data_IF_759326300527
#
_entry.id   IF_759326300527
#
_cell.length_a   1.000
_cell.length_b   1.000
_cell.length_c   1.000
_cell.angle_alpha   90.00
_cell.angle_beta   90.00
_cell.angle_gamma   90.00
#
_symmetry.space_group_name_H-M   'P 1'
#
loop_
_entity.id
_entity.type
_entity.pdbx_description
1 polymer ?
#
# COMPACT_ATOMS: atom_id res chain seq x y z
N UNK A 1 -9.88 24.89 -2.90
CA UNK A 1 -8.86 24.09 -2.62
C UNK A 1 -7.39 25.18 -3.01
N UNK A 2 -7.10 26.29 -3.68
CA UNK A 2 -6.53 27.40 -3.73
C UNK A 2 -5.36 27.18 -4.16
N UNK A 3 -4.70 26.05 -5.10
CA UNK A 3 -3.65 25.08 -5.76
C UNK A 3 -3.74 25.49 -7.34
N UNK A 4 -2.75 25.89 -7.36
CA UNK A 4 -2.27 26.64 -8.80
C UNK A 4 -2.47 25.79 -9.75
N UNK A 5 -2.56 26.81 -10.94
CA UNK A 5 -2.92 25.36 -12.18
C UNK A 5 -0.97 25.17 -12.53
N UNK A 6 -1.19 23.75 -13.44
CA UNK A 6 0.44 23.96 -13.71
C UNK A 6 0.68 25.01 -14.78
N UNK A 7 1.77 24.85 -14.92
CA UNK A 7 2.74 25.67 -16.56
C UNK A 7 2.37 25.28 -17.40
N UNK A 8 2.45 25.87 -18.29
CA UNK A 8 1.86 25.67 -19.52
C UNK A 8 2.67 24.62 -20.58
N UNK A 9 4.85 24.88 -19.70
CA UNK A 9 5.56 23.94 -20.34
C UNK A 9 5.58 22.37 -19.45
N UNK A 10 4.11 22.39 -18.56
CA UNK A 10 4.14 20.92 -17.56
C UNK A 10 4.71 19.94 -18.73
N UNK A 11 5.02 19.06 -18.47
CA UNK A 11 4.89 17.70 -19.31
C UNK A 11 3.87 16.70 -18.77
N UNK A 12 3.04 16.20 -19.38
CA UNK A 12 1.59 15.69 -18.74
C UNK A 12 2.08 14.54 -18.29
N UNK A 13 2.27 14.37 -16.91
CA UNK A 13 2.63 13.63 -16.14
C UNK A 13 2.29 11.98 -16.45
N UNK A 14 2.84 10.62 -16.94
CA UNK A 14 2.27 9.68 -16.94
C UNK A 14 1.45 8.65 -16.08
N UNK A 15 1.60 9.66 -14.71
CA UNK A 15 1.40 8.74 -13.61
C UNK A 15 0.21 8.01 -13.64
N UNK A 16 -0.89 8.28 -13.11
CA UNK A 16 -2.27 7.77 -13.30
C UNK A 16 -2.36 7.33 -14.73
N UNK A 17 -1.88 7.23 -15.48
CA UNK A 17 -1.91 6.52 -16.70
C UNK A 17 -1.52 4.77 -16.67
N UNK A 18 -0.18 4.85 -16.16
CA UNK A 18 0.39 3.71 -15.72
C UNK A 18 -0.27 2.31 -15.36
N UNK A 19 -1.09 2.58 -14.79
CA UNK A 19 -2.76 1.52 -14.23
C UNK A 19 -3.57 0.70 -15.91
N UNK A 20 -3.17 1.58 -17.01
CA UNK A 20 -3.88 0.86 -17.95
C UNK A 20 -3.23 -0.58 -18.39
N UNK A 21 -4.02 -1.48 -18.87
CA UNK A 21 -3.73 -2.87 -19.13
C UNK A 21 -2.77 -2.81 -20.12
N UNK A 22 -2.70 -1.96 -21.11
CA UNK A 22 -1.56 -1.34 -22.21
C UNK A 22 -0.25 -1.12 -21.60
N UNK A 23 -0.27 -0.68 -20.39
CA UNK A 23 0.59 0.42 -19.84
C UNK A 23 1.62 -0.84 -18.75
N UNK A 24 0.75 -1.27 -17.82
CA UNK A 24 1.18 -2.68 -17.23
C UNK A 24 1.86 -3.74 -18.18
N UNK A 25 1.25 -3.88 -19.35
CA UNK A 25 1.83 -5.37 -19.95
C UNK A 25 3.50 -4.90 -20.09
N UNK A 26 4.02 -3.41 -20.97
CA UNK A 26 5.35 -2.98 -20.83
C UNK A 26 6.06 -3.06 -19.57
N UNK A 27 5.22 -2.99 -18.49
CA UNK A 27 5.89 -3.08 -17.10
C UNK A 27 6.46 -4.24 -16.96
N UNK A 28 5.85 -5.67 -16.74
CA UNK A 28 6.03 -6.93 -16.93
C UNK A 28 6.99 -7.72 -18.00
N UNK A 29 7.41 -6.68 -18.98
CA UNK A 29 8.21 -7.22 -20.03
C UNK A 29 9.94 -6.58 -19.66
N UNK A 30 9.41 -5.13 -19.01
CA UNK A 30 10.53 -4.72 -18.97
C UNK A 30 11.13 -5.99 -16.87
N UNK A 31 10.16 -5.73 -16.06
CA UNK A 31 11.02 -6.68 -15.12
C UNK A 31 11.16 -8.10 -15.37
N UNK A 32 10.75 -8.52 -16.55
CA UNK A 32 11.28 -10.02 -16.90
C UNK A 32 12.70 -10.00 -17.55
N UNK A 33 13.38 -8.76 -18.17
CA UNK A 33 14.38 -8.41 -18.77
C UNK A 33 15.34 -8.42 -17.43
N UNK A 34 15.00 -8.32 -16.19
CA UNK A 34 16.00 -7.74 -15.24
C UNK A 34 16.27 -9.06 -14.00
N UNK A 35 17.51 -9.02 -13.35
CA UNK A 35 17.42 -10.64 -12.33
C UNK A 35 16.46 -10.64 -11.13
N UNK A 36 15.40 -9.77 -11.26
CA UNK A 36 14.54 -9.72 -10.26
C UNK A 36 13.81 -11.08 -9.78
N UNK A 37 14.01 -10.71 -8.23
CA UNK A 37 13.20 -12.37 -7.64
C UNK A 37 11.76 -12.26 -7.64
N UNK A 38 11.30 -11.43 -7.55
CA UNK A 38 9.61 -11.37 -7.56
C UNK A 38 9.29 -10.22 -7.91
N UNK A 39 7.59 -10.43 -8.48
CA UNK A 39 6.60 -10.02 -8.88
C UNK A 39 5.56 -9.61 -8.18
N UNK A 40 5.37 -8.55 -7.63
CA UNK A 40 3.99 -8.85 -6.31
C UNK A 40 3.25 -7.84 -7.43
N UNK A 41 1.58 -8.63 -7.07
CA UNK A 41 0.55 -7.91 -7.93
C UNK A 41 -0.30 -7.76 -6.89
N UNK A 42 -0.87 -6.78 -6.93
CA UNK A 42 -1.64 -5.29 -6.20
C UNK A 42 -3.11 -5.90 -6.29
N UNK A 43 -3.49 -5.75 -7.59
CA UNK A 43 -4.86 -5.70 -7.98
C UNK A 43 -5.43 -6.86 -8.47
N UNK A 44 -6.41 -7.57 -7.75
CA UNK A 44 -6.80 -8.64 -8.47
C UNK A 44 -5.86 -9.79 -8.39
N UNK A 45 -6.00 -11.26 -8.92
CA UNK A 45 -5.63 -12.00 -9.82
C UNK A 45 -4.64 -11.63 -10.27
N UNK A 46 -3.06 -12.47 -10.53
CA UNK A 46 -2.46 -12.23 -11.65
C UNK A 46 -2.88 -12.69 -13.12
N UNK A 47 -2.58 -12.14 -14.25
CA UNK A 47 -2.59 -13.25 -15.22
C UNK A 47 -1.82 -14.14 -15.09
N UNK A 48 -2.28 -15.38 -15.62
CA UNK A 48 -1.50 -16.81 -15.95
C UNK A 48 -0.68 -16.36 -16.56
N UNK A 49 -0.58 -15.84 -18.01
CA UNK A 49 0.42 -16.24 -18.70
C UNK A 49 1.54 -14.98 -18.13
N UNK A 50 1.30 -14.51 -16.97
CA UNK A 50 2.55 -13.44 -16.22
C UNK A 50 3.01 -14.13 -15.47
N UNK A 51 2.16 -15.13 -14.86
CA UNK A 51 2.77 -15.83 -13.89
C UNK A 51 3.92 -17.30 -14.47
N UNK A 52 3.32 -17.56 -15.67
CA UNK A 52 4.01 -18.62 -16.32
C UNK A 52 5.44 -17.65 -16.75
N UNK A 53 5.63 -16.83 -17.31
CA UNK A 53 6.51 -16.29 -17.74
C UNK A 53 7.40 -15.91 -16.61
N UNK A 54 6.89 -15.42 -15.14
CA UNK A 54 7.87 -15.13 -14.46
C UNK A 54 8.47 -16.53 -13.48
N UNK A 55 8.15 -17.29 -13.55
CA UNK A 55 8.62 -18.76 -13.56
C UNK A 55 9.23 -19.37 -14.50
N UNK A 56 9.43 -19.30 -15.75
CA UNK A 56 10.03 -19.06 -16.77
C UNK A 56 11.18 -18.91 -16.39
N UNK A 57 11.25 -17.68 -15.48
CA UNK A 57 12.74 -16.61 -15.51
C UNK A 57 13.46 -16.83 -13.90
N UNK A 58 12.51 -17.95 -13.45
CA UNK A 58 12.77 -18.24 -11.90
C UNK A 58 13.08 -17.27 -11.01
N UNK A 59 11.47 -16.47 -11.24
CA UNK A 59 10.87 -15.42 -10.33
C UNK A 59 9.76 -16.49 -9.54
N UNK A 60 9.55 -15.93 -8.23
CA UNK A 60 8.39 -15.95 -7.31
C UNK A 60 7.28 -14.91 -7.86
N UNK A 61 5.94 -14.98 -7.45
CA UNK A 61 5.16 -14.33 -7.75
C UNK A 61 4.27 -14.67 -6.50
N UNK A 62 3.77 -12.93 -6.07
CA UNK A 62 3.61 -12.19 -4.52
C UNK A 62 1.98 -12.01 -5.30
N UNK A 63 0.92 -12.47 -4.48
CA UNK A 63 -0.60 -11.72 -4.83
C UNK A 63 -1.24 -10.95 -3.47
N UNK A 64 -1.66 -9.89 -3.82
CA UNK A 64 -2.49 -9.26 -2.56
C UNK A 64 -3.84 -9.84 -2.22
N UNK A 65 -4.30 -10.16 -0.96
CA UNK A 65 -5.65 -10.59 -0.96
C UNK A 65 -5.81 -10.12 0.47
N UNK A 66 -7.22 -9.36 0.18
CA UNK A 66 -8.21 -8.60 1.07
C UNK A 66 -9.22 -9.52 1.89
N UNK A 67 -9.18 -11.15 1.32
CA UNK A 67 -9.80 -11.83 1.74
C UNK A 67 -9.65 -13.69 1.31
N UNK A 68 -10.00 -14.54 1.82
CA UNK A 68 -9.89 -15.77 1.93
C UNK A 68 -10.03 -16.43 0.14
N UNK A 69 -11.09 -16.16 -0.18
CA UNK A 69 -11.75 -16.50 -1.63
C UNK A 69 -10.49 -15.88 -2.52
N UNK A 70 -10.18 -15.06 -2.21
CA UNK A 70 -9.00 -13.99 -3.12
C UNK A 70 -8.18 -15.18 -2.92
N UNK A 71 -7.43 -15.28 -1.90
CA UNK A 71 -6.05 -15.96 -1.15
C UNK A 71 -6.28 -17.19 -2.03
N UNK A 72 -7.22 -18.22 -1.80
CA UNK A 72 -7.16 -19.13 -2.73
C UNK A 72 -7.41 -18.86 -4.16
N UNK A 73 -8.19 -18.39 -4.88
CA UNK A 73 -8.14 -18.34 -5.98
C UNK A 73 -6.57 -17.76 -6.81
N UNK A 74 -5.94 -17.09 -5.70
CA UNK A 74 -4.35 -16.35 -6.44
C UNK A 74 -3.46 -18.28 -6.22
N UNK A 75 -3.67 -18.91 -5.13
CA UNK A 75 -2.81 -20.11 -4.75
C UNK A 75 -3.43 -21.46 -6.28
N UNK A 76 -4.54 -21.22 -6.54
CA UNK A 76 -5.44 -21.78 -7.59
C UNK A 76 -4.46 -22.20 -9.01
N UNK A 77 -4.10 -20.11 -9.10
CA UNK A 77 -3.60 -19.87 -10.47
C UNK A 77 -2.03 -19.73 -10.46
N UNK A 78 -1.29 -20.41 -9.20
CA UNK A 78 0.13 -20.71 -9.14
C UNK A 78 0.70 -19.67 -8.82
N UNK A 79 0.25 -18.67 -8.01
CA UNK A 79 0.68 -17.63 -6.62
C UNK A 79 2.29 -18.32 -6.23
N UNK A 80 2.64 -17.93 -5.49
CA UNK A 80 4.07 -18.43 -4.54
C UNK A 80 3.68 -17.75 -3.36
N UNK A 81 3.57 -16.59 -3.51
CA UNK A 81 3.16 -16.15 -1.90
C UNK A 81 1.90 -15.05 -1.68
N UNK A 82 1.34 -15.32 -0.41
CA UNK A 82 0.12 -14.52 -0.37
C UNK A 82 0.43 -13.56 0.35
N UNK A 83 0.24 -12.07 -0.03
CA UNK A 83 -0.11 -11.08 0.99
C UNK A 83 -1.46 -10.45 1.23
N UNK A 84 -1.68 -11.36 2.96
CA UNK A 84 -2.87 -10.86 3.58
C UNK A 84 -3.18 -8.91 4.08
N UNK A 85 -3.91 -8.48 2.90
CA UNK A 85 -3.57 -7.22 3.17
C UNK A 85 -5.09 -6.75 3.80
N UNK A 86 -5.03 -6.22 5.31
CA UNK A 86 -6.07 -5.24 6.33
C UNK A 86 -6.67 -4.50 5.95
N UNK A 87 -8.02 -3.93 6.27
CA UNK A 87 -8.49 -3.10 6.51
C UNK A 87 -7.58 -1.62 6.43
N UNK A 88 -6.61 -1.74 7.94
CA UNK A 88 -5.85 -0.85 7.99
C UNK A 88 -4.75 -0.06 7.17
N UNK A 89 -4.34 -0.89 6.25
CA UNK A 89 -3.48 -0.97 4.72
C UNK A 89 -3.57 0.79 4.63
N UNK A 90 -2.87 1.17 3.88
CA UNK A 90 -3.11 2.31 2.57
C UNK A 90 -3.20 2.08 1.26
N UNK A 91 -3.67 2.89 0.41
CA UNK A 91 -3.86 2.28 -0.76
C UNK A 91 -5.03 1.70 -0.75
N UNK A 92 -5.90 0.91 -2.24
CA UNK A 92 -6.38 0.00 -1.94
C UNK A 92 -6.45 -1.45 -0.83
N UNK A 93 -7.59 -1.10 -0.94
CA UNK A 93 -7.98 -2.25 0.83
C UNK A 93 -9.31 -2.75 0.48
N UNK A 94 -9.18 -4.30 1.15
CA UNK A 94 -10.57 -4.90 1.76
C UNK A 94 -11.38 -4.32 2.56
N UNK A 95 -11.92 -4.96 3.34
CA UNK A 95 -13.05 -4.27 4.42
C UNK A 95 -12.48 -5.10 5.84
N UNK A 96 -11.87 -6.26 5.77
CA UNK A 96 -11.78 -6.69 6.81
C UNK A 96 -10.33 -6.78 7.61
N UNK A 97 -10.25 -6.30 8.65
CA UNK A 97 -8.97 -6.28 9.31
C UNK A 97 -8.20 -7.00 9.64
N UNK A 98 -6.87 -6.61 9.83
CA UNK A 98 -6.15 -7.83 10.25
C UNK A 98 -5.86 -8.31 10.75
N UNK A 99 -6.35 -7.92 12.40
CA UNK A 99 -6.75 -9.33 13.57
C UNK A 99 -7.54 -10.95 13.03
N UNK A 100 -8.25 -9.96 12.34
CA UNK A 100 -9.57 -11.01 11.36
C UNK A 100 -8.95 -11.75 10.17
N UNK A 101 -8.78 -11.11 9.28
CA UNK A 101 -8.13 -11.23 7.81
C UNK A 101 -6.81 -12.23 7.84
N UNK A 102 -5.92 -12.21 8.57
CA UNK A 102 -4.52 -12.76 8.45
C UNK A 102 -4.94 -13.98 8.66
N UNK A 103 -5.67 -14.64 10.32
CA UNK A 103 -5.84 -15.76 10.55
C UNK A 103 -6.85 -17.00 9.70
N UNK A 104 -8.00 -15.99 9.07
CA UNK A 104 -8.61 -16.61 7.86
C UNK A 104 -8.30 -17.27 6.43
N UNK A 105 -7.12 -16.25 6.19
CA UNK A 105 -5.97 -16.32 5.26
C UNK A 105 -5.07 -17.64 5.57
N UNK A 106 -4.37 -17.40 6.19
CA UNK A 106 -3.72 -18.86 6.88
C UNK A 106 -4.79 -20.12 6.72
N UNK A 107 -5.66 -20.10 7.28
CA UNK A 107 -5.98 -21.23 7.68
C UNK A 107 -6.63 -22.06 6.19
N UNK A 108 -7.48 -20.71 5.37
CA UNK A 108 -7.78 -21.12 3.84
C UNK A 108 -6.80 -21.91 3.16
N UNK A 109 -5.49 -21.14 2.84
CA UNK A 109 -4.56 -21.63 2.26
C UNK A 109 -3.89 -22.94 2.55
N UNK A 110 -3.56 -22.76 3.78
CA UNK A 110 -2.48 -23.94 4.76
C UNK A 110 -1.09 -23.75 4.48
N UNK A 111 -0.61 -25.26 4.15
CA UNK A 111 1.04 -24.92 3.43
C UNK A 111 0.92 -24.78 2.26
N UNK A 112 0.20 -24.78 1.56
CA UNK A 112 0.51 -24.91 0.01
C UNK A 112 1.44 -22.99 -0.20
N UNK A 113 1.18 -21.99 0.71
CA UNK A 113 2.36 -20.80 0.10
C UNK A 113 2.23 -20.23 1.69
N UNK A 114 3.49 -19.60 1.76
CA UNK A 114 3.53 -18.80 3.12
C UNK A 114 2.81 -17.70 2.50
N UNK A 115 2.26 -17.14 4.08
CA UNK A 115 1.34 -15.70 3.89
C UNK A 115 1.69 -14.65 4.62
N UNK A 116 2.14 -13.53 4.36
CA UNK A 116 2.81 -12.26 4.92
C UNK A 116 1.65 -11.38 5.24
N UNK A 117 1.12 -10.60 6.23
CA UNK A 117 0.93 -9.98 6.84
C UNK A 117 0.54 -8.24 6.23
N UNK A 118 0.01 -7.64 5.92
CA UNK A 118 -0.12 -6.61 5.59
C UNK A 118 -1.23 -5.48 6.01
N UNK A 119 -0.63 -4.56 6.30
CA UNK A 119 -1.60 -3.38 6.64
C UNK A 119 -1.61 -3.52 8.46
N UNK A 120 -1.51 -1.92 9.13
CA UNK A 120 -1.38 -1.71 10.30
C UNK A 120 -0.62 -2.47 11.23
N UNK A 121 1.27 -2.48 10.22
CA UNK A 121 2.30 -3.13 11.03
C UNK A 121 3.53 -2.15 10.44
N UNK A 122 4.22 -1.61 12.17
CA UNK A 122 4.98 -0.61 11.75
C UNK A 122 6.12 -0.67 13.57
N UNK A 123 5.89 -1.92 13.89
CA UNK A 123 5.83 -1.90 15.11
C UNK A 123 6.73 -3.15 15.42
N UNK A 124 7.84 -3.84 16.21
CA UNK A 124 8.09 -5.24 16.53
C UNK A 124 7.20 -6.07 17.17
N UNK A 125 6.26 -5.03 18.42
CA UNK A 125 5.27 -5.80 18.60
C UNK A 125 4.30 -6.34 17.53
N UNK A 126 3.80 -5.96 16.54
CA UNK A 126 2.79 -5.85 15.59
C UNK A 126 3.48 -7.48 14.63
N UNK A 127 4.95 -7.02 14.25
CA UNK A 127 5.41 -8.16 13.64
C UNK A 127 5.15 -9.27 14.41
N UNK A 128 5.29 -9.81 15.74
CA UNK A 128 5.12 -10.96 16.82
C UNK A 128 3.36 -10.97 16.96
N UNK A 129 2.41 -10.26 16.63
CA UNK A 129 1.15 -10.41 16.76
C UNK A 129 0.95 -11.30 15.11
N UNK A 130 1.19 -10.47 14.02
CA UNK A 130 1.44 -11.07 12.64
C UNK A 130 1.40 -12.87 13.12
N UNK A 131 2.86 -13.03 13.60
CA UNK A 131 3.29 -14.35 13.48
C UNK A 131 2.47 -14.74 14.41
N UNK A 132 2.19 -14.59 15.56
CA UNK A 132 1.34 -15.48 16.53
C UNK A 132 -0.55 -15.24 15.72
N UNK A 133 -0.51 -14.74 14.85
CA UNK A 133 -1.84 -15.06 13.95
C UNK A 133 -1.44 -16.12 12.76
N UNK A 134 -0.52 -16.89 12.58
CA UNK A 134 -0.09 -17.78 11.31
C UNK A 134 0.78 -17.43 10.06
N UNK A 135 1.15 -15.91 9.84
CA UNK A 135 1.84 -15.64 9.15
C UNK A 135 3.12 -15.98 9.26
N UNK A 136 3.80 -16.24 7.51
CA UNK A 136 5.38 -16.47 7.87
C UNK A 136 6.15 -15.23 8.24
N UNK A 137 5.81 -13.67 7.42
CA UNK A 137 6.09 -12.92 7.82
C UNK A 137 5.37 -12.13 7.91
N UNK A 138 5.60 -10.26 7.52
CA UNK A 138 5.07 -8.96 6.88
C UNK A 138 5.40 -8.35 5.98
N UNK A 139 4.49 -7.39 5.58
CA UNK A 139 4.92 -6.47 4.63
C UNK A 139 4.05 -5.32 4.43
N UNK A 140 5.08 -4.32 5.08
CA UNK A 140 4.72 -3.40 5.58
C UNK A 140 5.20 -2.04 3.99
N UNK A 141 4.45 -1.22 4.46
CA UNK A 141 4.32 0.43 3.39
C UNK A 141 4.47 1.73 3.85
N UNK A 142 3.61 2.38 4.41
CA UNK A 142 3.63 3.33 4.67
C UNK A 142 4.37 4.12 6.09
N UNK A 143 5.33 2.90 6.53
CA UNK A 143 6.16 2.96 7.51
C UNK A 143 7.19 3.12 6.82
N UNK A 144 7.80 3.27 5.48
CA UNK A 144 9.02 3.68 4.61
C UNK A 144 8.88 5.04 3.90
N UNK A 145 7.32 5.51 4.31
CA UNK A 145 7.03 6.87 3.58
C UNK A 145 7.49 8.39 4.57
N UNK A 146 8.41 7.75 5.52
CA UNK A 146 9.38 8.61 6.66
C UNK A 146 10.53 8.57 6.90
N UNK A 147 11.53 7.75 6.30
CA UNK A 147 12.52 7.07 6.30
C UNK A 147 13.41 8.27 5.34
N UNK A 148 14.83 8.08 5.97
CA UNK A 148 15.31 9.51 5.40
C UNK A 148 15.94 9.17 3.83
N UNK A 149 15.99 7.61 3.09
CA UNK A 149 16.42 6.95 2.09
C UNK A 149 14.83 6.97 1.17
N UNK A 150 13.49 7.57 1.69
CA UNK A 150 12.67 7.78 0.94
C UNK A 150 12.67 9.28 -0.17
N UNK A 151 13.02 9.23 -1.11
CA UNK A 151 13.17 10.26 -2.50
C UNK A 151 12.01 10.50 -2.75
N UNK A 152 11.19 12.07 -2.83
CA UNK A 152 10.32 12.48 -3.95
C UNK A 152 10.50 13.62 -4.55
N UNK A 153 11.96 13.95 -4.75
CA UNK A 153 12.28 15.07 -5.20
C UNK A 153 11.45 16.22 -4.35
N UNK A 154 11.40 17.71 -5.02
CA UNK A 154 10.79 18.75 -4.86
C UNK A 154 9.38 18.91 -4.03
N UNK A 155 8.82 17.36 -4.21
CA UNK A 155 7.60 17.00 -3.25
C UNK A 155 7.62 16.69 -2.23
N UNK A 156 8.64 16.22 -1.75
CA UNK A 156 8.91 15.16 -0.38
C UNK A 156 8.57 16.76 0.67
N UNK A 157 9.14 17.73 0.77
CA UNK A 157 8.68 18.07 2.16
C UNK A 157 7.58 18.33 2.68
N UNK A 158 6.85 18.72 1.44
CA UNK A 158 5.51 18.77 1.88
C UNK A 158 4.10 17.46 2.43
N UNK A 159 4.58 16.53 1.39
CA UNK A 159 4.49 14.74 1.78
C UNK A 159 4.71 14.57 3.10
N UNK A 160 6.07 14.30 3.72
CA UNK A 160 6.80 14.14 4.92
C UNK A 160 6.12 14.86 5.81
N UNK A 161 5.52 16.12 5.63
CA UNK A 161 5.47 17.02 6.72
C UNK A 161 3.60 16.91 6.74
N UNK A 162 2.64 16.38 5.79
CA UNK A 162 1.59 16.22 6.22
C UNK A 162 1.25 14.07 6.67
N UNK A 163 2.41 13.57 6.63
CA UNK A 163 2.31 12.29 7.19
C UNK A 163 2.60 12.89 8.42
N UNK A 164 3.79 13.24 8.94
CA UNK A 164 4.34 13.47 10.42
C UNK A 164 3.67 13.86 11.31
N UNK A 165 2.71 14.74 11.03
CA UNK A 165 1.56 15.68 11.59
C UNK A 165 0.17 14.72 12.09
N UNK A 166 -0.05 13.64 10.99
CA UNK A 166 -1.21 12.86 11.40
C UNK A 166 -1.32 11.96 12.14
N UNK A 167 -2.33 11.49 12.92
CA UNK A 167 -2.35 10.22 13.46
C UNK A 167 -3.48 9.14 12.91
N UNK A 168 -3.65 8.18 14.08
CA UNK A 168 -4.05 6.78 13.13
C UNK A 168 -5.88 7.33 12.45
N UNK A 169 -6.46 7.94 13.73
CA UNK A 169 -8.00 8.92 13.07
C UNK A 169 -7.29 9.24 11.89
N UNK A 170 -6.76 10.03 11.06
CA UNK A 170 -6.35 10.97 9.91
C UNK A 170 -6.26 9.99 8.56
N UNK A 171 -7.04 9.20 8.69
CA UNK A 171 -7.25 8.37 7.46
C UNK A 171 -8.25 7.96 6.97
N UNK A 172 -8.99 8.19 5.58
CA UNK A 172 -10.08 8.06 4.86
C UNK A 172 -10.42 6.79 4.07
N UNK A 173 -11.46 6.11 3.71
CA UNK A 173 -11.63 5.33 2.80
C UNK A 173 -12.38 5.56 1.74
N UNK A 174 -11.94 5.81 0.50
CA UNK A 174 -12.89 6.75 -0.18
C UNK A 174 -12.55 6.25 -1.97
N UNK A 175 -13.67 6.29 -3.02
CA UNK A 175 -12.99 6.35 -4.18
C UNK A 175 -12.53 7.47 -5.07
N UNK A 176 -12.31 8.55 -4.32
CA UNK A 176 -11.95 9.38 -5.14
C UNK A 176 -10.48 9.60 -5.82
N UNK A 177 -9.74 8.59 -5.23
CA UNK A 177 -8.38 8.34 -6.25
C UNK A 177 -8.56 7.43 -7.30
N UNK A 178 -9.19 6.68 -7.66
CA UNK A 178 -8.60 5.44 -8.52
C UNK A 178 -10.36 5.52 -9.34
N UNK A 179 -11.19 5.83 -8.09
CA UNK A 179 -12.78 4.87 -8.67
C UNK A 179 -13.35 3.65 -7.85
N UNK A 180 -11.84 2.89 -7.46
CA UNK A 180 -11.93 1.91 -6.58
C UNK A 180 -11.77 2.02 -4.96
N UNK A 181 -12.30 1.66 -3.63
CA UNK A 181 -11.96 1.92 -2.35
C UNK A 181 -10.32 1.82 -2.05
N UNK A 182 -9.99 3.31 -1.69
CA UNK A 182 -8.33 3.26 -1.16
C UNK A 182 -8.58 4.13 -0.26
N UNK A 183 -8.16 3.44 0.87
CA UNK A 183 -7.39 4.55 2.16
C UNK A 183 -6.17 5.65 2.18
N UNK A 184 -7.15 7.05 2.45
CA UNK A 184 -6.12 7.98 1.94
C UNK A 184 -5.44 8.65 2.97
N UNK A 185 -4.94 9.56 3.05
CA UNK A 185 -4.52 10.89 3.98
C UNK A 185 -5.77 11.36 4.05
N UNK A 186 -6.46 11.77 5.17
CA UNK A 186 -7.59 12.94 5.60
C UNK A 186 -7.11 13.99 5.44
N UNK A 187 -7.59 14.76 4.60
CA UNK A 187 -7.07 16.56 4.37
C UNK A 187 -8.29 17.15 3.56
N UNK A 188 -7.66 18.53 3.20
CA UNK A 188 -9.27 19.46 2.60
C UNK A 188 -8.97 18.97 1.79
N UNK A 189 -7.90 18.24 0.51
CA UNK A 189 -8.57 17.39 -0.61
C UNK A 189 -9.75 16.83 -0.58
N UNK A 190 -9.69 15.33 0.25
CA UNK A 190 -10.30 14.19 0.58
C UNK A 190 -12.06 14.65 1.35
N UNK A 191 -12.14 15.76 1.94
CA UNK A 191 -12.64 16.65 3.11
C UNK A 191 -13.66 17.03 1.86
N UNK A 192 -12.89 17.96 0.79
CA UNK A 192 -13.69 18.78 -0.37
C UNK A 192 -14.95 17.43 -1.23
N UNK A 193 -14.29 15.95 -1.27
CA UNK A 193 -15.31 15.13 -1.61
C UNK A 193 -16.20 14.54 -0.86
N UNK A 194 -16.32 15.01 0.31
CA UNK A 194 -17.47 14.36 1.55
C UNK A 194 -18.50 15.52 1.47
N UNK A 195 -17.75 16.89 1.33
CA UNK A 195 -18.83 17.60 1.28
C UNK A 195 -20.60 17.94 0.20
N UNK A 196 -21.53 18.19 1.24
CA UNK A 196 -22.77 18.55 0.39
C UNK A 196 -22.76 19.05 -0.93
N UNK A 197 -22.74 18.32 -2.35
CA UNK A 197 -23.39 18.37 -3.57
C UNK A 197 -21.81 17.82 -4.30
N UNK A 198 -20.80 17.70 -3.91
CA UNK A 198 -19.73 17.43 -4.37
C UNK A 198 -20.42 16.33 -5.16
N UNK A 199 -19.42 16.07 -6.28
CA UNK A 199 -19.87 14.42 -7.58
C UNK A 199 -19.49 13.52 -6.71
N UNK A 200 -20.43 12.42 -7.25
CA UNK A 200 -20.01 10.88 -6.72
C UNK A 200 -18.49 10.54 -7.24
N UNK A 201 -17.69 9.91 -7.20
CA UNK A 201 -16.18 9.12 -7.38
C UNK A 201 -16.87 8.71 -8.96
N UNK A 202 -16.21 8.41 -9.86
CA UNK A 202 -16.59 7.79 -11.45
C UNK A 202 -15.87 6.25 -11.07
N UNK A 203 -16.33 5.68 -11.45
CA UNK A 203 -15.78 4.23 -11.40
C UNK A 203 -14.09 3.82 -12.16
N UNK A 204 -13.70 3.04 -11.76
CA UNK A 204 -12.08 2.97 -12.52
C UNK A 204 -11.98 2.33 -13.58
N UNK A 205 -11.49 3.42 -14.76
CA UNK A 205 -10.20 3.87 -14.33
C UNK A 205 -10.75 5.94 -14.89
N UNK A 206 -11.72 5.56 -15.13
CA UNK A 206 -11.97 6.99 -15.68
C UNK A 206 -12.11 7.70 -14.42
N UNK A 207 -12.41 7.71 -13.13
CA UNK A 207 -11.81 8.60 -11.92
C UNK A 207 -10.53 9.02 -12.08
N UNK A 208 -9.66 7.92 -12.09
CA UNK A 208 -8.08 8.22 -11.91
C UNK A 208 -7.57 8.87 -13.03
N UNK A 209 -8.10 9.04 -14.57
CA UNK A 209 -7.98 10.21 -15.15
C UNK A 209 -8.55 11.81 -14.89
N UNK A 210 -9.66 11.60 -14.42
CA UNK A 210 -10.14 13.21 -14.03
C UNK A 210 -9.39 13.28 -12.99
N UNK A 211 -9.03 12.56 -11.92
CA UNK A 211 -8.01 13.28 -10.83
C UNK A 211 -6.63 13.46 -11.18
N UNK A 212 -6.35 12.95 -12.31
CA UNK A 212 -4.76 13.27 -13.06
C UNK A 212 -4.04 14.13 -12.66
N UNK A 213 -4.55 15.17 -13.25
CA UNK A 213 -4.02 16.61 -13.12
C UNK A 213 -4.28 17.53 -11.95
N UNK A 214 -5.52 17.38 -11.21
CA UNK A 214 -5.67 17.61 -10.08
C UNK A 214 -4.74 17.05 -8.87
N UNK A 215 -4.34 16.27 -9.22
CA UNK A 215 -3.13 14.70 -8.44
C UNK A 215 -1.88 15.71 -8.40
N UNK A 216 -1.38 15.70 -9.78
CA UNK A 216 0.08 16.61 -10.14
C UNK A 216 0.13 18.05 -9.69
N UNK A 217 -1.34 18.73 -9.88
CA UNK A 217 -1.36 20.46 -8.98
C UNK A 217 -1.16 19.91 -7.42
N UNK A 218 -1.85 19.51 -6.91
CA UNK A 218 -1.69 18.68 -5.27
C UNK A 218 -0.53 18.98 -4.62
N UNK A 219 0.24 17.68 -5.62
CA UNK A 219 1.60 17.41 -5.36
C UNK A 219 2.39 18.38 -5.17
N UNK A 220 2.52 19.18 -6.66
CA UNK A 220 3.57 20.05 -6.39
C UNK A 220 3.15 21.63 -6.28
N UNK A 221 2.17 22.03 -5.10
CA UNK A 221 1.61 22.87 -4.66
C UNK A 221 2.63 23.12 -3.23
N UNK A 222 3.28 22.30 -3.19
CA UNK A 222 4.12 22.29 -1.64
C UNK A 222 3.13 22.80 -0.56
N UNK A 223 1.68 22.70 -0.43
CA UNK A 223 1.06 22.57 0.70
C UNK A 223 0.69 21.18 1.00
N UNK A 224 0.88 20.59 2.54
CA UNK A 224 0.91 19.24 3.33
C UNK A 224 -0.41 19.64 3.52
N UNK A 225 -1.24 20.11 3.72
CA UNK A 225 -2.75 20.14 3.82
C UNK A 225 -3.56 20.00 2.75
N UNK A 226 -3.04 19.36 1.46
CA UNK A 226 -3.88 19.01 0.30
C UNK A 226 -3.60 17.66 -0.64
N UNK A 227 -2.35 17.05 0.38
CA UNK A 227 -1.89 16.05 -0.54
C UNK A 227 -2.17 14.64 -0.53
N UNK A 228 -2.28 14.28 -1.81
CA UNK A 228 -3.28 12.91 -1.84
C UNK A 228 -2.43 11.98 -2.11
N UNK A 229 -2.29 11.69 -0.45
CA UNK A 229 -1.04 10.23 -0.72
C UNK A 229 -2.51 9.08 -0.04
N UNK A 230 -1.71 7.63 -0.30
CA UNK A 230 -2.22 6.61 -0.12
C UNK A 230 -1.46 6.66 1.40
N UNK A 231 -2.14 5.88 2.45
CA UNK A 231 -1.50 5.73 3.82
C UNK A 231 -1.80 4.95 4.40
N UNK A 232 -1.68 4.38 5.30
CA UNK A 232 -2.38 3.11 6.22
C UNK A 232 -2.24 4.01 7.68
N UNK A 233 -3.56 3.40 8.44
CA UNK A 233 -3.39 3.97 9.73
C UNK A 233 -2.39 3.93 10.84
N UNK A 234 -1.14 2.98 10.29
CA UNK A 234 -0.17 3.36 10.77
C UNK A 234 0.63 4.55 11.14
N UNK A 235 0.32 5.62 10.03
CA UNK A 235 0.60 7.21 9.97
C UNK A 235 0.96 7.50 11.52
N UNK A 236 -0.17 7.44 12.02
CA UNK A 236 0.20 7.41 13.56
C UNK A 236 1.82 7.34 14.63
N UNK A 237 2.09 6.25 14.04
CA UNK A 237 3.52 5.91 14.72
C UNK A 237 4.74 6.85 13.79
N UNK A 238 4.58 7.56 12.56
CA UNK A 238 4.90 7.55 11.67
C UNK A 238 5.46 9.40 12.08
N UNK A 239 6.16 9.36 13.18
CA UNK A 239 6.66 10.83 14.18
C UNK A 239 7.92 11.44 13.91
N UNK A 240 8.61 11.01 13.12
CA UNK A 240 10.25 11.44 12.92
C UNK A 240 10.94 11.10 11.72
N UNK A 241 11.53 11.33 10.65
CA UNK A 241 12.42 11.23 9.90
C UNK A 241 13.25 10.47 9.99
N UNK A 242 13.78 9.05 9.52
CA UNK A 242 14.86 8.15 10.66
C UNK A 242 15.54 7.31 9.35
N UNK A 243 16.57 7.34 9.44
CA UNK A 243 17.07 6.43 8.39
C UNK A 243 16.76 4.18 8.00
N UNK A 244 16.42 3.89 7.11
CA UNK A 244 16.00 2.95 7.59
C UNK A 244 16.72 1.73 7.96
N UNK A 245 17.84 1.67 8.51
CA UNK A 245 18.72 0.96 9.23
C UNK A 245 17.70 1.15 10.58
N UNK A 246 17.90 2.54 11.36
CA UNK A 246 17.14 2.45 12.44
C UNK A 246 15.45 2.31 12.49
N UNK A 247 14.40 1.84 11.56
CA UNK A 247 13.56 1.33 11.65
C UNK A 247 13.69 -0.14 11.72
N UNK A 248 14.64 -0.94 10.87
CA UNK A 248 14.71 -1.91 10.89
C UNK A 248 15.34 -2.37 12.67
N UNK A 249 16.13 -1.64 13.11
CA UNK A 249 16.84 -2.19 14.29
C UNK A 249 15.66 -2.01 15.52
N UNK A 250 15.27 -1.02 15.56
CA UNK A 250 13.81 -0.98 16.32
C UNK A 250 12.55 -2.39 15.95
N UNK A 251 12.35 -2.43 15.20
CA UNK A 251 11.32 -3.34 14.77
C UNK A 251 11.81 -4.72 15.43
N UNK A 252 13.47 -5.33 14.85
CA UNK A 252 14.00 -6.76 15.58
C UNK A 252 13.88 -6.77 16.95
N UNK A 253 14.40 -5.43 17.26
CA UNK A 253 14.57 -4.95 19.06
C UNK A 253 13.26 -5.42 20.12
N UNK A 254 12.11 -4.65 19.33
CA UNK A 254 10.78 -4.37 19.74
C UNK A 254 10.13 -5.91 19.72
N UNK A 255 10.33 -6.41 18.39
CA UNK A 255 9.80 -8.12 18.45
C UNK A 255 10.46 -8.93 19.32
N UNK A 256 11.50 -9.17 19.23
CA UNK A 256 12.10 -9.99 20.48
C UNK A 256 11.87 -9.85 22.08
N UNK A 257 11.57 -7.71 22.43
CA UNK A 257 10.98 -8.10 23.81
C UNK A 257 9.30 -8.23 23.70
N UNK A 258 9.00 -8.27 22.48
CA UNK A 258 7.52 -8.23 22.62
C UNK A 258 7.34 -10.61 23.13
N UNK A 259 8.14 -10.83 22.54
CA UNK A 259 8.10 -12.62 22.60
C UNK A 259 8.86 -12.77 24.00
N UNK A 260 9.82 -11.89 24.09
CA UNK A 260 10.09 -11.98 25.84
C UNK A 260 8.90 -11.86 27.14
N UNK A 261 8.33 -10.92 26.39
CA UNK A 261 6.80 -10.31 27.50
C UNK A 261 5.83 -11.51 27.40
N UNK A 262 5.84 -12.26 26.15
CA UNK A 262 4.40 -13.16 25.81
C UNK A 262 5.14 -14.72 26.75
N UNK A 263 6.42 -15.05 26.66
CA UNK A 263 6.93 -16.05 27.48
C UNK A 263 7.04 -15.50 28.65
N UNK A 264 6.87 -14.42 29.70
CA UNK A 264 6.77 -14.89 30.86
C UNK A 264 5.18 -14.60 31.01
N UNK A 265 4.55 -14.36 30.10
CA UNK A 265 3.29 -14.63 30.61
C UNK A 265 2.81 -15.62 30.55
N UNK A 266 3.16 -16.33 29.92
CA UNK A 266 2.99 -18.78 30.16
C UNK A 266 3.13 -18.63 31.36
#
# INVERSE_FOLDING_TARGET
LGVPPLPDDTPAGDGVRGWLHSVARSHVEVALKHPARLIANALGSPPADVIAQAHEKGMLVAALAGKAEHALSHVERGVDIVVAQGYEAGGHTGEIASMVLVPEIVDAVGDRVPVLAAGGIGSGRQIAAALALGASGVWMGSAWLTTSEYQMGPLQSSVQQALLEATSSDTVRSRIYTGKPARLLKNRWTESWSEAGAPQPLPMPLQNILVAEAHQRLMRAGDPSVVPMPVGQIVGRMNEVRPVADVMASLVAEFDEALSRLDRAR
#
